data_IF_577804289903
#
_entry.id   IF_577804289903
#
_cell.length_a   1.000
_cell.length_b   1.000
_cell.length_c   1.000
_cell.angle_alpha   90.00
_cell.angle_beta   90.00
_cell.angle_gamma   90.00
#
_symmetry.space_group_name_H-M   'P 1'
#
loop_
_entity.id
_entity.type
_entity.pdbx_description
1 polymer ?
#
# COMPACT_ATOMS: atom_id res chain seq x y z
N UNK A 1 3.75 21.10 37.09
CA UNK A 1 2.43 19.98 36.58
C UNK A 1 2.28 20.69 35.12
N UNK A 2 2.86 20.18 34.17
CA UNK A 2 2.57 21.19 32.74
C UNK A 2 1.26 20.79 32.43
N UNK A 3 -0.26 20.71 32.39
CA UNK A 3 -1.48 20.67 31.67
C UNK A 3 -1.08 20.31 30.37
N UNK A 4 -0.81 18.72 29.88
CA UNK A 4 -1.15 18.37 28.72
C UNK A 4 -2.33 19.19 27.70
N UNK A 5 -2.04 19.58 27.01
CA UNK A 5 -2.43 20.56 26.23
C UNK A 5 -3.44 19.24 25.26
N UNK A 6 -4.80 19.02 25.40
CA UNK A 6 -5.26 18.31 24.21
C UNK A 6 -5.06 18.65 22.80
N UNK A 7 -4.37 17.89 22.21
CA UNK A 7 -4.36 17.73 20.78
C UNK A 7 -5.14 18.69 19.93
N UNK A 8 -5.12 19.20 18.81
CA UNK A 8 -5.87 20.04 18.28
C UNK A 8 -6.49 18.92 16.80
N UNK A 9 -7.67 18.85 16.21
CA UNK A 9 -8.38 18.36 15.54
C UNK A 9 -7.26 17.42 14.52
N UNK A 10 -6.62 18.48 14.08
CA UNK A 10 -5.60 18.20 12.60
C UNK A 10 -4.58 17.10 13.53
N UNK A 11 -3.80 17.63 14.74
CA UNK A 11 -2.50 16.96 15.04
C UNK A 11 -3.31 15.18 15.71
N UNK A 12 -4.49 15.20 15.63
CA UNK A 12 -5.49 13.76 16.13
C UNK A 12 -4.90 13.02 14.59
N UNK A 13 -6.06 13.86 13.79
CA UNK A 13 -6.02 13.37 12.56
C UNK A 13 -4.25 12.91 11.67
N UNK A 14 -3.61 13.42 12.29
CA UNK A 14 -2.22 13.31 11.18
C UNK A 14 -1.78 11.94 12.28
N UNK A 15 -1.73 11.88 13.44
CA UNK A 15 -1.49 10.87 14.18
C UNK A 15 -1.94 9.56 13.86
N UNK A 16 -3.15 9.63 13.22
CA UNK A 16 -4.22 8.38 13.18
C UNK A 16 -3.46 7.73 12.07
N UNK A 17 -3.42 8.79 10.76
CA UNK A 17 -2.81 9.00 9.76
C UNK A 17 -1.31 8.43 9.22
N UNK A 18 -0.52 8.89 10.34
CA UNK A 18 0.79 7.69 11.03
C UNK A 18 0.79 6.67 11.36
N UNK A 19 -0.22 6.32 12.12
CA UNK A 19 -0.26 5.07 12.55
C UNK A 19 -0.94 3.99 11.93
N UNK A 20 -1.73 4.36 11.04
CA UNK A 20 -2.51 3.51 10.12
C UNK A 20 -1.33 3.04 8.94
N UNK A 21 -0.81 4.34 8.53
CA UNK A 21 -0.15 3.98 7.78
C UNK A 21 1.43 3.13 8.16
N UNK A 22 1.52 3.23 9.45
CA UNK A 22 2.62 2.10 9.56
C UNK A 22 1.97 0.62 9.71
N UNK A 23 0.43 0.59 10.18
CA UNK A 23 -0.33 -0.52 10.17
C UNK A 23 -0.22 -1.42 8.97
N UNK A 24 -0.73 -0.40 8.10
CA UNK A 24 -0.77 -0.97 6.35
C UNK A 24 0.87 -1.56 5.75
N UNK A 25 1.97 -0.64 6.36
CA UNK A 25 3.07 -1.13 5.58
C UNK A 25 3.34 -2.39 6.31
N UNK A 26 3.02 -2.84 7.80
CA UNK A 26 3.39 -3.79 8.41
C UNK A 26 2.28 -4.94 7.65
N UNK A 27 1.04 -4.98 7.49
CA UNK A 27 0.34 -6.00 6.59
C UNK A 27 1.04 -6.56 5.16
N UNK A 28 1.34 -5.17 4.31
CA UNK A 28 1.53 -5.34 3.23
C UNK A 28 3.05 -6.78 3.32
N UNK A 29 4.14 -5.93 4.52
CA UNK A 29 5.11 -6.90 4.51
C UNK A 29 4.98 -8.39 4.90
N UNK A 30 3.75 -8.23 6.08
CA UNK A 30 3.87 -9.56 6.37
C UNK A 30 2.94 -10.55 4.86
N UNK A 31 2.21 -10.12 4.01
CA UNK A 31 1.44 -10.68 3.16
C UNK A 31 2.45 -11.27 1.94
N UNK A 32 3.49 -10.06 2.10
CA UNK A 32 4.97 -10.76 1.03
C UNK A 32 5.80 -11.63 1.73
N UNK A 33 5.48 -11.67 2.99
CA UNK A 33 6.71 -13.25 3.06
C UNK A 33 7.71 -12.56 4.12
N UNK A 34 7.64 -11.40 4.09
CA UNK A 34 9.01 -10.95 6.06
C UNK A 34 8.69 -11.40 6.55
N UNK A 35 9.76 -11.47 7.50
CA UNK A 35 9.99 -11.98 8.85
C UNK A 35 9.13 -10.77 9.32
N UNK A 36 8.63 -11.22 10.80
CA UNK A 36 8.24 -10.17 11.52
C UNK A 36 8.31 -9.50 12.31
N UNK A 37 9.68 -9.27 12.82
CA UNK A 37 10.89 -8.30 13.42
C UNK A 37 11.21 -7.29 12.66
N UNK A 38 11.59 -7.92 11.46
CA UNK A 38 11.87 -6.35 9.79
C UNK A 38 11.22 -5.92 9.66
N UNK A 39 9.47 -7.02 9.38
CA UNK A 39 8.62 -5.89 9.06
C UNK A 39 7.69 -4.83 9.97
N UNK A 40 8.18 -5.23 11.40
CA UNK A 40 7.96 -4.27 12.46
C UNK A 40 8.88 -2.47 12.36
N UNK A 41 9.96 -3.41 12.14
CA UNK A 41 10.91 -2.54 11.91
C UNK A 41 11.17 -1.44 11.01
N UNK A 42 10.93 -2.01 9.97
CA UNK A 42 10.65 -0.93 8.49
C UNK A 42 9.47 -0.37 8.77
N UNK A 43 8.41 -0.77 9.22
CA UNK A 43 6.97 0.27 8.82
C UNK A 43 7.01 0.97 9.70
N UNK A 44 7.43 1.02 11.49
CA UNK A 44 8.13 1.95 12.17
C UNK A 44 9.27 3.22 11.47
N UNK A 45 10.02 2.41 10.97
CA UNK A 45 11.16 3.38 10.72
C UNK A 45 10.37 4.09 8.92
N UNK A 46 9.79 3.87 8.41
CA UNK A 46 8.86 4.58 7.24
C UNK A 46 7.78 5.46 8.29
N UNK A 47 7.01 5.35 9.16
CA UNK A 47 6.53 5.92 9.95
C UNK A 47 7.39 7.70 10.36
N UNK A 48 8.04 7.00 10.88
CA UNK A 48 9.31 8.08 11.03
C UNK A 48 9.67 9.28 10.31
N UNK A 49 9.88 8.43 9.24
CA UNK A 49 10.45 9.30 8.09
C UNK A 49 9.48 9.84 7.29
N UNK A 50 7.98 9.92 7.42
CA UNK A 50 7.59 10.52 7.33
C UNK A 50 6.64 11.57 8.47
N UNK A 51 7.15 10.96 9.60
CA UNK A 51 6.89 12.26 10.59
C UNK A 51 8.38 13.09 10.29
N UNK A 52 9.50 12.98 9.84
CA UNK A 52 10.68 14.35 9.55
C UNK A 52 10.43 15.16 8.57
N UNK A 53 9.46 14.41 7.37
CA UNK A 53 10.07 15.25 6.02
C UNK A 53 8.27 15.86 6.18
N UNK A 54 7.62 15.47 6.63
CA UNK A 54 6.06 16.31 6.76
C UNK A 54 5.47 16.49 8.42
N UNK A 55 6.05 16.78 8.88
CA UNK A 55 5.54 16.95 10.41
C UNK A 55 5.49 18.55 10.25
N UNK A 56 4.58 19.15 10.95
CA UNK A 56 4.21 19.86 11.25
C UNK A 56 3.23 20.96 9.89
N UNK A 57 3.33 20.24 9.24
CA UNK A 57 2.65 20.61 7.78
C UNK A 57 1.42 20.31 7.67
N UNK A 58 0.13 21.36 7.17
CA UNK A 58 -1.34 20.63 7.00
C UNK A 58 -1.22 20.55 5.46
N UNK A 59 -1.43 19.89 5.56
CA UNK A 59 -2.08 18.52 4.06
C UNK A 59 -3.20 18.46 3.98
N UNK A 60 -3.45 18.41 2.26
CA UNK A 60 -4.73 18.12 1.78
C UNK A 60 -4.36 16.74 1.19
N UNK A 61 -4.82 15.75 1.35
CA UNK A 61 -5.02 14.57 0.60
C UNK A 61 -5.81 13.95 -0.12
N UNK A 62 -5.54 14.52 -1.34
CA UNK A 62 -6.06 14.42 -2.94
C UNK A 62 -6.49 12.66 -2.79
N UNK A 63 -8.37 12.48 -3.12
CA UNK A 63 -8.37 11.32 -3.51
C UNK A 63 -7.67 10.78 -5.22
N UNK A 64 -6.58 10.26 -4.72
CA UNK A 64 -5.91 10.02 -6.08
C UNK A 64 -6.09 8.22 -6.75
N UNK A 65 -6.19 8.19 -8.31
CA UNK A 65 -6.59 6.94 -8.29
C UNK A 65 -5.66 6.11 -8.70
N UNK A 66 -4.20 6.34 -8.51
CA UNK A 66 -3.02 5.92 -9.03
C UNK A 66 -2.76 4.84 -8.22
N UNK A 67 -2.31 3.20 -8.71
CA UNK A 67 -1.89 2.56 -8.25
C UNK A 67 -0.63 2.23 -9.43
N UNK A 68 0.68 2.38 -9.17
CA UNK A 68 1.75 1.69 -10.01
C UNK A 68 2.19 0.25 -9.94
N UNK A 69 2.35 -0.11 -10.92
CA UNK A 69 2.84 -1.58 -10.82
C UNK A 69 4.27 -1.79 -11.06
N UNK A 70 4.83 -2.06 -9.92
CA UNK A 70 6.14 -2.62 -9.79
C UNK A 70 6.08 -3.84 -10.92
N UNK A 71 7.68 -3.86 -11.77
CA UNK A 71 8.36 -4.93 -12.84
C UNK A 71 7.75 -6.53 -12.13
N UNK A 72 7.85 -6.77 -11.05
CA UNK A 72 7.35 -8.30 -10.88
C UNK A 72 5.38 -7.92 -10.42
N UNK A 73 4.82 -7.15 -11.11
CA UNK A 73 3.66 -7.39 -10.75
C UNK A 73 3.15 -7.44 -12.08
N UNK A 74 3.72 -6.83 -13.03
CA UNK A 74 3.76 -7.02 -14.31
C UNK A 74 4.26 -8.71 -14.72
N UNK A 75 4.98 -9.03 -14.54
CA UNK A 75 5.38 -10.19 -14.86
C UNK A 75 4.18 -11.22 -14.16
N UNK A 76 4.22 -11.06 -12.76
CA UNK A 76 3.14 -11.84 -12.04
C UNK A 76 1.82 -12.13 -13.07
N UNK A 77 1.26 -11.11 -13.48
CA UNK A 77 0.01 -10.75 -14.32
C UNK A 77 0.72 -11.54 -15.88
N UNK A 78 1.58 -11.12 -16.24
CA UNK A 78 1.93 -11.99 -17.53
C UNK A 78 1.81 -13.80 -17.69
N UNK A 79 2.53 -14.00 -16.99
CA UNK A 79 2.39 -15.50 -16.21
C UNK A 79 1.20 -15.87 -16.25
N UNK A 80 0.26 -15.13 -15.60
CA UNK A 80 -1.27 -15.51 -14.98
C UNK A 80 -1.90 -16.14 -16.20
N UNK A 81 -2.84 -17.52 -16.10
CA UNK A 81 -3.22 -18.03 -16.96
C UNK A 81 -4.92 -18.32 -16.21
N UNK A 82 -5.76 -17.30 -15.34
CA UNK A 82 -6.66 -17.81 -14.57
C UNK A 82 -6.98 -18.38 -13.85
N UNK A 83 -6.02 -19.47 -13.64
CA UNK A 83 -6.11 -20.35 -12.56
C UNK A 83 -4.97 -21.04 -11.92
N UNK A 84 -3.68 -20.44 -12.33
CA UNK A 84 -2.63 -20.75 -11.79
C UNK A 84 -1.91 -19.87 -10.62
N UNK A 85 -3.06 -19.18 -9.58
CA UNK A 85 -2.48 -18.74 -8.33
C UNK A 85 -1.58 -19.50 -7.69
N UNK A 86 -1.88 -20.51 -7.20
CA UNK A 86 -0.79 -21.10 -6.66
C UNK A 86 0.14 -21.84 -6.73
N UNK A 87 0.54 -21.68 -8.21
CA UNK A 87 1.91 -21.68 -8.99
C UNK A 87 2.07 -20.84 -9.21
N UNK A 88 1.70 -19.73 -9.13
CA UNK A 88 2.53 -18.28 -8.99
C UNK A 88 3.16 -17.57 -7.77
N UNK A 89 2.12 -18.27 -6.92
CA UNK A 89 2.61 -18.39 -5.21
C UNK A 89 3.72 -18.87 -5.37
N UNK A 90 3.95 -19.92 -5.28
CA UNK A 90 5.38 -20.82 -4.94
C UNK A 90 6.45 -20.09 -5.65
N UNK A 91 5.91 -19.55 -7.13
CA UNK A 91 7.08 -19.26 -8.25
C UNK A 91 7.82 -17.89 -7.36
N UNK A 92 7.10 -16.83 -7.10
CA UNK A 92 7.13 -15.36 -6.37
C UNK A 92 7.78 -15.50 -5.36
N UNK A 93 7.01 -16.63 -4.51
CA UNK A 93 7.64 -16.70 -3.57
C UNK A 93 6.61 -15.40 -2.17
N UNK A 94 5.50 -15.77 -2.70
CA UNK A 94 4.35 -14.77 -2.17
C UNK A 94 3.00 -15.42 -1.54
N UNK A 95 2.24 -15.09 -0.47
CA UNK A 95 0.90 -15.52 -0.20
C UNK A 95 -0.07 -15.50 -2.15
N UNK A 96 -0.67 -16.81 -1.59
CA UNK A 96 -1.81 -16.86 -3.18
C UNK A 96 -3.18 -15.31 -2.62
N UNK A 97 -3.01 -15.17 -1.43
CA UNK A 97 -3.86 -13.78 -1.33
C UNK A 97 -3.12 -13.18 -2.28
N UNK A 98 -1.73 -12.61 -1.75
CA UNK A 98 -1.36 -11.57 -2.18
C UNK A 98 -1.35 -11.59 -3.74
N UNK A 99 -0.86 -12.97 -4.47
CA UNK A 99 -1.08 -12.96 -5.87
C UNK A 99 -2.65 -12.88 -6.26
N UNK A 100 -3.43 -12.99 -5.55
CA UNK A 100 -4.76 -12.49 -5.97
C UNK A 100 -4.91 -11.04 -6.33
N UNK A 101 -4.57 -10.04 -5.00
CA UNK A 101 -4.80 -9.05 -5.21
C UNK A 101 -3.58 -7.77 -6.51
N UNK A 102 -2.51 -8.79 -6.65
CA UNK A 102 -1.47 -8.21 -7.49
C UNK A 102 -2.56 -8.39 -9.34
N UNK A 103 -3.33 -9.38 -9.11
CA UNK A 103 -3.78 -10.02 -10.36
C UNK A 103 -4.93 -8.84 -10.74
N UNK A 104 -6.10 -8.72 -9.58
CA UNK A 104 -6.55 -8.03 -9.53
C UNK A 104 -6.66 -6.51 -9.83
N UNK A 105 -5.70 -5.92 -9.09
CA UNK A 105 -4.99 -4.72 -9.42
C UNK A 105 -4.66 -4.65 -10.96
N UNK A 106 -3.58 -5.13 -11.55
CA UNK A 106 -3.43 -5.67 -13.01
C UNK A 106 -4.36 -5.38 -13.78
N UNK A 107 -5.30 -5.86 -13.89
CA UNK A 107 -6.55 -6.01 -14.25
C UNK A 107 -7.34 -4.94 -14.55
N UNK A 108 -7.33 -4.10 -13.68
CA UNK A 108 -7.82 -2.88 -13.37
C UNK A 108 -7.52 -1.71 -14.22
N UNK A 109 -5.86 -1.72 -13.92
CA UNK A 109 -4.86 -0.95 -14.52
C UNK A 109 -5.18 -1.35 -16.36
N UNK A 110 -5.18 -2.61 -16.83
CA UNK A 110 -4.79 -3.30 -18.27
C UNK A 110 -6.71 -2.44 -18.81
N UNK A 111 -7.74 -2.81 -18.31
CA UNK A 111 -8.84 -2.03 -18.24
C UNK A 111 -9.19 -0.75 -18.79
N UNK A 112 -8.38 0.20 -17.90
CA UNK A 112 -8.31 1.52 -18.08
C UNK A 112 -7.39 1.85 -19.14
N UNK A 113 -6.48 0.96 -19.44
CA UNK A 113 -5.35 1.65 -20.71
C UNK A 113 -6.50 1.31 -21.82
N UNK A 114 -7.29 -0.36 -21.79
CA UNK A 114 -7.62 -0.85 -23.18
C UNK A 114 -8.98 0.47 -23.47
N UNK A 115 -9.61 0.83 -22.14
CA UNK A 115 -10.75 1.46 -22.23
C UNK A 115 -10.85 3.12 -21.66
N UNK A 116 -10.43 4.18 -22.12
CA UNK A 116 -10.04 5.43 -21.88
C UNK A 116 -11.56 5.40 -21.86
N UNK A 117 -12.12 6.59 -20.74
CA UNK A 117 -13.42 7.00 -20.61
C UNK A 117 -14.16 7.61 -21.90
N UNK A 118 -15.41 6.79 -22.14
CA UNK A 118 -15.84 6.83 -23.63
C UNK A 118 -16.60 8.35 -23.22
N UNK A 119 -17.17 8.83 -21.80
CA UNK A 119 -18.17 10.18 -21.76
C UNK A 119 -16.78 11.16 -20.79
N UNK A 120 -15.95 11.28 -21.51
CA UNK A 120 -14.78 12.34 -20.48
C UNK A 120 -15.74 13.62 -20.27
N UNK A 121 -15.66 13.96 -18.81
CA UNK A 121 -15.99 14.93 -18.24
C UNK A 121 -15.79 16.14 -18.42
#
# INVERSE_FOLDING_TARGET
MSKERAQGQHSRRGQALLLDLRDQALSLFKEANVEAEKASQISNELMYIICQHWGGQLLYITKGDGFFADERDIQIYKDFNGHNQADLAQKYDLSVVYIYRIVKRMAAIEKARLQPDLFGG
#
